data_IF_397711974945
#
_entry.id   IF_397711974945
#
_cell.length_a   1.000
_cell.length_b   1.000
_cell.length_c   1.000
_cell.angle_alpha   90.00
_cell.angle_beta   90.00
_cell.angle_gamma   90.00
#
_symmetry.space_group_name_H-M   'P 1'
#
loop_
_entity.id
_entity.type
_entity.pdbx_description
1 polymer ?
#
# COMPACT_ATOMS: atom_id res chain seq x y z
N UNK A 1 2.12 -8.25 8.91
CA UNK A 1 2.17 -6.78 9.10
C UNK A 1 2.52 -6.15 7.87
N UNK A 2 2.14 -5.59 7.02
CA UNK A 2 2.04 -4.77 5.81
C UNK A 2 3.04 -3.64 6.02
N UNK A 3 4.14 -3.08 5.30
CA UNK A 3 5.22 -2.00 5.42
C UNK A 3 4.12 -0.76 5.25
N UNK A 4 3.46 -0.72 4.45
CA UNK A 4 2.53 0.36 4.44
C UNK A 4 1.79 0.95 5.60
N UNK A 5 1.12 -0.11 6.25
CA UNK A 5 0.33 0.04 7.78
C UNK A 5 1.43 0.48 8.56
N UNK A 6 3.10 -0.28 8.45
CA UNK A 6 3.62 0.03 9.83
C UNK A 6 4.34 1.66 9.46
N UNK A 7 4.15 2.20 8.18
CA UNK A 7 4.47 3.44 7.66
C UNK A 7 3.30 4.48 8.30
N UNK A 8 2.13 3.98 8.30
CA UNK A 8 1.20 5.09 8.04
C UNK A 8 0.56 4.89 9.53
N UNK A 9 1.15 3.93 10.01
CA UNK A 9 0.68 3.61 12.28
C UNK A 9 -0.63 3.51 11.45
N UNK A 10 -1.77 2.85 10.57
CA UNK A 10 -2.93 2.71 10.33
C UNK A 10 -3.13 0.95 9.50
N UNK A 11 -4.44 0.85 9.44
CA UNK A 11 -4.69 -0.45 8.65
C UNK A 11 -4.83 0.10 6.97
N UNK A 12 -4.07 0.20 6.34
CA UNK A 12 -4.62 0.98 5.07
C UNK A 12 -5.12 -0.48 4.24
N UNK A 13 -5.93 0.18 3.22
CA UNK A 13 -6.88 -0.61 2.10
C UNK A 13 -6.12 -0.71 1.30
N UNK A 14 -6.39 -1.97 0.54
CA UNK A 14 -5.52 -2.17 -0.47
C UNK A 14 -7.39 -2.01 -1.99
N UNK A 15 -7.10 -1.20 -2.76
CA UNK A 15 -8.16 -0.88 -3.50
C UNK A 15 -7.96 -1.03 -4.75
N UNK A 16 -9.50 -1.67 -5.34
CA UNK A 16 -9.43 -1.45 -6.94
C UNK A 16 -9.70 -0.71 -7.53
N UNK A 17 -8.97 -0.07 -8.71
CA UNK A 17 -9.55 0.85 -9.45
C UNK A 17 -9.41 0.27 -11.02
N UNK A 18 -10.35 1.30 -11.78
CA UNK A 18 -10.77 0.61 -13.25
C UNK A 18 -10.30 1.86 -13.97
N UNK A 19 -9.60 1.94 -14.61
CA UNK A 19 -9.30 3.14 -16.33
C UNK A 19 -10.23 3.29 -16.93
N UNK A 20 -10.10 4.14 -17.40
CA UNK A 20 -10.77 4.00 -18.72
C UNK A 20 -11.02 3.63 -19.46
N UNK A 21 -9.81 2.94 -20.37
CA UNK A 21 -9.55 1.87 -21.19
C UNK A 21 -9.93 0.44 -20.39
N UNK A 22 -10.31 -0.10 -19.21
CA UNK A 22 -11.14 -1.12 -18.49
C UNK A 22 -10.19 -1.66 -17.63
N UNK A 23 -8.71 -1.24 -18.04
CA UNK A 23 -7.66 -1.87 -17.52
C UNK A 23 -7.66 -1.54 -15.61
N UNK A 24 -7.54 -2.95 -14.89
CA UNK A 24 -8.01 -3.10 -13.63
C UNK A 24 -6.18 -2.74 -12.96
N UNK A 25 -6.61 -2.15 -11.78
CA UNK A 25 -5.02 -1.86 -11.34
C UNK A 25 -5.15 -1.76 -9.33
N UNK A 26 -4.35 -1.82 -8.89
CA UNK A 26 -4.80 -2.32 -7.28
C UNK A 26 -3.32 -0.92 -6.42
N UNK A 27 -3.97 -0.16 -5.65
CA UNK A 27 -3.43 0.81 -4.85
C UNK A 27 -3.81 0.90 -3.38
N UNK A 28 -2.44 0.96 -2.66
CA UNK A 28 -3.01 1.12 -1.13
C UNK A 28 -3.17 2.61 -0.89
N UNK A 29 -4.30 2.43 0.07
CA UNK A 29 -4.45 3.97 0.59
C UNK A 29 -4.50 3.98 2.14
N UNK A 30 -3.92 4.94 2.98
CA UNK A 30 -4.43 4.92 4.40
C UNK A 30 -5.78 5.04 4.53
N UNK A 31 -6.39 5.87 3.79
CA UNK A 31 -8.19 6.11 4.51
C UNK A 31 -8.66 6.22 2.99
N UNK A 32 -10.15 6.66 2.89
CA UNK A 32 -11.45 6.78 2.30
C UNK A 32 -10.26 8.48 1.47
N UNK A 33 -10.26 9.13 2.23
CA UNK A 33 -9.71 10.76 2.17
C UNK A 33 -8.67 10.68 0.90
N UNK A 34 -8.01 9.66 1.06
CA UNK A 34 -6.41 9.58 0.69
C UNK A 34 -6.62 9.20 -1.20
N UNK A 35 -8.09 8.08 -1.27
CA UNK A 35 -8.34 7.45 -2.24
C UNK A 35 -8.65 8.76 -3.19
N UNK A 36 -10.19 9.54 -2.68
CA UNK A 36 -10.45 10.74 -3.29
C UNK A 36 -9.30 11.92 -3.44
N UNK A 37 -9.02 12.46 -2.88
CA UNK A 37 -7.59 13.33 -3.60
C UNK A 37 -6.52 12.57 -4.34
N UNK A 38 -6.62 10.79 -4.22
CA UNK A 38 -5.62 10.72 -5.49
C UNK A 38 -6.89 10.45 -6.56
N UNK A 39 -7.79 10.31 -6.60
CA UNK A 39 -9.14 10.07 -8.05
C UNK A 39 -9.10 11.50 -8.53
N UNK A 40 -9.20 12.75 -7.37
CA UNK A 40 -9.36 14.15 -8.54
C UNK A 40 -8.14 14.27 -9.04
N UNK A 41 -6.87 13.74 -8.23
CA UNK A 41 -5.52 13.71 -9.62
C UNK A 41 -5.76 13.42 -10.73
N UNK A 42 -6.47 11.83 -10.59
CA UNK A 42 -6.85 10.68 -11.65
C UNK A 42 -7.88 10.68 -12.02
N UNK A 43 -8.36 11.23 -13.12
CA UNK A 43 -9.18 11.79 -13.39
C UNK A 43 -10.16 10.47 -14.13
N UNK A 44 -9.16 9.72 -15.02
CA UNK A 44 -9.53 8.61 -15.81
C UNK A 44 -9.60 7.65 -14.95
N UNK A 45 -9.57 7.50 -13.71
CA UNK A 45 -9.53 5.93 -12.51
C UNK A 45 -10.62 6.30 -11.75
N UNK A 46 -11.66 5.43 -11.82
CA UNK A 46 -12.47 5.01 -11.15
C UNK A 46 -12.28 4.02 -9.70
N UNK A 47 -12.87 3.97 -8.55
CA UNK A 47 -13.14 3.15 -7.74
C UNK A 47 -14.55 2.82 -7.26
N UNK A 48 -15.06 1.25 -7.88
CA UNK A 48 -15.97 1.27 -8.25
C UNK A 48 -16.93 0.83 -6.60
N UNK A 49 -16.38 0.80 -6.10
CA UNK A 49 -17.11 0.32 -4.71
C UNK A 49 -17.08 1.52 -3.43
N UNK A 50 -15.58 2.09 -3.54
CA UNK A 50 -15.18 2.79 -2.79
C UNK A 50 -15.21 2.55 -1.66
N UNK A 51 -14.59 1.27 -2.12
CA UNK A 51 -13.99 0.56 -0.40
C UNK A 51 -12.98 -0.47 -0.78
N UNK A 52 -12.36 -1.09 0.00
CA UNK A 52 -10.98 -1.90 0.03
C UNK A 52 -11.71 -2.91 -0.38
N UNK A 53 -10.92 -3.89 -1.80
CA UNK A 53 -11.20 -5.06 -1.64
C UNK A 53 -10.55 -5.92 -0.33
N UNK A 54 -9.08 -5.55 -0.04
CA UNK A 54 -8.66 -5.89 1.14
C UNK A 54 -8.25 -5.15 2.34
N UNK A 55 -8.20 -5.20 3.22
CA UNK A 55 -7.93 -4.31 4.53
C UNK A 55 -8.05 -5.50 6.04
N UNK A 56 -7.31 -5.14 6.98
CA UNK A 56 -6.58 -5.81 7.42
C UNK A 56 -7.82 -4.83 8.68
N UNK A 57 -8.69 -5.88 10.13
CA UNK A 57 -9.10 -4.72 11.01
C UNK A 57 -8.55 -4.13 11.71
N UNK A 58 -7.78 -4.31 12.13
CA UNK A 58 -6.67 -3.48 13.01
C UNK A 58 -5.60 -3.71 12.78
N UNK A 59 -4.69 -2.06 12.78
CA UNK A 59 -3.28 -2.35 12.49
C UNK A 59 -2.64 -2.82 14.34
N UNK A 60 -1.53 -3.82 14.12
CA UNK A 60 -0.94 -4.64 15.39
C UNK A 60 0.23 -4.41 14.73
N UNK A 61 1.07 -3.70 15.98
CA UNK A 61 3.05 -3.38 16.26
C UNK A 61 3.18 -5.11 16.83
N UNK A 62 3.95 -5.66 15.89
CA UNK A 62 4.69 -6.78 16.88
C UNK A 62 6.32 -6.23 17.22
N UNK A 63 6.56 -6.63 18.74
CA UNK A 63 8.24 -6.57 18.79
C UNK A 63 8.86 -6.94 18.15
N UNK A 64 10.48 -6.27 18.20
CA UNK A 64 11.29 -6.48 17.36
C UNK A 64 11.05 -6.66 15.55
N UNK A 65 10.09 -5.70 15.42
CA UNK A 65 9.92 -5.45 13.59
C UNK A 65 10.84 -4.64 13.59
N UNK A 66 11.42 -4.68 12.33
CA UNK A 66 12.53 -3.98 11.45
C UNK A 66 12.12 -3.47 10.37
N UNK A 67 11.65 -2.22 10.22
CA UNK A 67 11.54 -1.51 9.07
C UNK A 67 12.01 -0.16 8.95
N UNK A 68 13.03 -0.82 7.87
CA UNK A 68 14.47 0.21 7.52
C UNK A 68 14.86 -0.11 6.15
N UNK A 69 15.71 0.83 5.61
CA UNK A 69 16.47 0.44 4.53
C UNK A 69 17.55 -0.42 5.14
N UNK A 70 18.07 -1.44 3.82
CA UNK A 70 19.39 -2.46 3.97
C UNK A 70 20.60 -1.27 4.00
N UNK A 71 21.62 -1.29 4.54
CA UNK A 71 22.64 -0.80 4.47
C UNK A 71 23.62 -1.46 3.31
N UNK A 72 24.89 -0.63 2.89
CA UNK A 72 24.81 -0.95 2.16
C UNK A 72 26.29 -2.47 2.28
N UNK A 73 26.82 -3.04 3.23
CA UNK A 73 27.10 -4.13 3.97
C UNK A 73 26.01 -5.69 3.36
N UNK A 74 25.10 -5.28 4.18
CA UNK A 74 23.44 -5.94 3.79
C UNK A 74 23.11 -6.19 2.50
N UNK A 75 23.70 -5.08 1.72
CA UNK A 75 23.23 -5.17 0.11
C UNK A 75 23.52 -6.30 -0.88
N UNK A 76 25.21 -6.02 -0.52
CA UNK A 76 26.30 -6.52 -0.71
C UNK A 76 26.19 -8.38 -0.52
N UNK A 77 26.30 -8.51 0.62
CA UNK A 77 26.22 -9.68 1.01
C UNK A 77 24.53 -10.51 0.42
N UNK A 78 23.30 -9.57 0.36
CA UNK A 78 22.12 -10.25 -0.30
C UNK A 78 22.65 -10.59 -1.63
N UNK A 79 23.11 -9.58 -2.41
CA UNK A 79 23.94 -10.19 -3.57
C UNK A 79 24.27 -10.96 -4.24
N UNK A 80 25.54 -11.52 -3.15
CA UNK A 80 26.04 -12.43 -3.43
C UNK A 80 25.28 -13.99 -3.12
N UNK A 81 24.17 -13.95 -2.57
CA UNK A 81 23.92 -15.52 -2.40
C UNK A 81 22.41 -15.46 -3.44
N UNK A 82 22.54 -14.79 -4.63
CA UNK A 82 22.05 -14.91 -5.77
C UNK A 82 22.86 -15.56 -7.11
#
# INVERSE_FOLDING_TARGET
MRTADYSTKKSCGIYELKSENGRLSYKIFADGEDLLLYLKKNKRKTCKDMKPVFMIEEYREYANTQIRKLTSDEIQRYMSER
#
